data_IF_860644314396
#
_entry.id   IF_860644314396
#
_cell.length_a   1.000
_cell.length_b   1.000
_cell.length_c   1.000
_cell.angle_alpha   90.00
_cell.angle_beta   90.00
_cell.angle_gamma   90.00
#
_symmetry.space_group_name_H-M   'P 1'
#
loop_
_entity.id
_entity.type
_entity.pdbx_description
1 polymer ?
#
# COMPACT_ATOMS: atom_id res chain seq x y z
N UNK A 1 -134.93 93.85 177.51
CA UNK A 1 -132.98 94.38 177.55
C UNK A 1 -132.58 93.76 176.80
N UNK A 2 -132.80 92.27 176.76
CA UNK A 2 -131.94 91.28 176.46
C UNK A 2 -132.27 91.77 174.56
N UNK A 3 -132.23 92.82 173.68
CA UNK A 3 -132.78 92.62 172.53
C UNK A 3 -131.93 93.62 171.81
N UNK A 4 -130.86 94.37 172.44
CA UNK A 4 -129.91 94.77 171.38
C UNK A 4 -128.57 93.91 171.55
N UNK A 5 -128.47 92.97 172.76
CA UNK A 5 -126.76 91.85 172.09
C UNK A 5 -127.21 91.03 171.47
N UNK A 6 -128.45 90.21 171.25
CA UNK A 6 -128.88 89.32 170.13
C UNK A 6 -128.47 89.38 168.99
N UNK A 7 -128.90 91.18 168.25
CA UNK A 7 -128.94 91.89 167.25
C UNK A 7 -127.16 91.69 166.98
N UNK A 8 -126.13 91.91 167.73
CA UNK A 8 -125.11 92.12 167.38
C UNK A 8 -124.37 90.98 167.25
N UNK A 9 -124.95 89.72 168.05
CA UNK A 9 -124.27 88.52 168.23
C UNK A 9 -124.78 88.04 166.34
N UNK A 10 -125.57 88.41 166.15
CA UNK A 10 -126.69 88.13 164.75
C UNK A 10 -125.75 88.61 163.22
N UNK A 11 -125.70 89.88 163.50
CA UNK A 11 -124.77 90.95 162.80
C UNK A 11 -123.42 90.33 162.32
N UNK A 12 -122.81 89.73 163.61
CA UNK A 12 -121.39 89.30 163.71
C UNK A 12 -120.87 87.09 162.89
N UNK A 13 -122.05 86.96 163.35
CA UNK A 13 -122.62 85.74 162.70
C UNK A 13 -122.66 85.72 161.31
N UNK A 14 -123.11 86.61 160.59
CA UNK A 14 -123.52 86.84 158.97
C UNK A 14 -122.30 87.31 158.58
N UNK A 15 -121.34 88.47 159.26
CA UNK A 15 -120.28 89.00 158.88
C UNK A 15 -118.92 87.75 158.38
N UNK A 16 -119.14 87.16 159.95
CA UNK A 16 -118.16 85.88 159.41
C UNK A 16 -118.53 85.10 158.66
N UNK A 17 -120.08 84.49 158.36
CA UNK A 17 -119.92 83.71 157.48
C UNK A 17 -119.81 84.31 155.80
N UNK A 18 -120.16 85.64 155.67
CA UNK A 18 -119.78 86.63 154.58
C UNK A 18 -118.29 86.41 154.05
N UNK A 19 -117.78 86.69 155.20
CA UNK A 19 -115.91 87.05 155.20
C UNK A 19 -115.66 85.14 154.93
N UNK A 20 -115.97 84.36 154.72
CA UNK A 20 -115.69 82.97 154.85
C UNK A 20 -116.18 82.40 153.82
N UNK A 21 -117.23 82.91 153.42
CA UNK A 21 -117.56 82.38 151.61
C UNK A 21 -117.01 83.17 150.96
N UNK A 22 -116.55 84.79 151.03
CA UNK A 22 -115.56 85.31 150.22
C UNK A 22 -113.73 84.43 150.48
N UNK A 23 -113.53 84.12 151.58
CA UNK A 23 -112.30 83.35 152.00
C UNK A 23 -112.51 82.29 151.01
N UNK A 24 -113.59 81.74 150.82
CA UNK A 24 -113.81 80.09 150.30
C UNK A 24 -113.46 80.32 149.12
N UNK A 25 -114.71 81.14 148.13
CA UNK A 25 -114.50 81.70 147.23
C UNK A 25 -113.08 82.11 146.15
N UNK A 26 -112.05 82.79 147.23
CA UNK A 26 -111.02 83.56 146.62
C UNK A 26 -109.81 81.99 146.94
N UNK A 27 -110.04 81.11 147.97
CA UNK A 27 -109.94 79.86 147.90
C UNK A 27 -109.87 78.32 146.79
N UNK A 28 -111.33 78.85 146.37
CA UNK A 28 -111.81 78.16 145.19
C UNK A 28 -110.88 78.70 143.79
N UNK A 29 -111.24 79.69 144.22
CA UNK A 29 -110.10 80.31 143.16
C UNK A 29 -109.01 80.35 142.13
N UNK A 30 -108.02 80.29 143.79
CA UNK A 30 -106.81 79.93 144.02
C UNK A 30 -106.64 78.18 143.45
N UNK A 31 -107.41 77.52 143.97
CA UNK A 31 -107.36 75.89 143.56
C UNK A 31 -107.96 76.09 142.09
N UNK A 32 -108.87 76.49 141.02
CA UNK A 32 -108.80 76.37 140.29
C UNK A 32 -107.89 77.35 139.35
N UNK A 33 -107.16 78.52 139.89
CA UNK A 33 -106.26 78.70 139.26
C UNK A 33 -104.93 77.91 138.83
N UNK A 34 -104.55 76.88 140.64
CA UNK A 34 -103.66 75.92 140.30
C UNK A 34 -103.76 74.64 139.28
N UNK A 35 -104.94 74.62 139.25
CA UNK A 35 -105.54 73.56 138.49
C UNK A 35 -105.48 73.60 136.92
N UNK A 36 -106.23 74.71 136.29
CA UNK A 36 -106.01 75.28 135.13
C UNK A 36 -104.22 75.20 134.98
N UNK A 37 -103.29 76.08 135.85
CA UNK A 37 -101.88 76.21 135.18
C UNK A 37 -101.32 74.37 135.77
N UNK A 38 -101.64 73.78 136.24
CA UNK A 38 -101.13 72.48 136.59
C UNK A 38 -101.84 71.75 135.40
N UNK A 39 -102.96 71.62 134.47
CA UNK A 39 -103.50 71.23 133.15
C UNK A 39 -103.09 71.89 132.03
N UNK A 40 -102.38 73.27 132.23
CA UNK A 40 -101.60 73.69 131.02
C UNK A 40 -99.93 72.94 130.87
N UNK A 41 -99.57 73.00 132.20
CA UNK A 41 -98.42 72.12 132.09
C UNK A 41 -98.46 70.78 131.76
N UNK A 42 -99.39 70.14 131.78
CA UNK A 42 -99.18 68.88 131.80
C UNK A 42 -100.05 68.75 130.26
N UNK A 43 -100.86 69.22 129.68
CA UNK A 43 -100.98 69.58 128.41
C UNK A 43 -99.65 69.69 127.09
N UNK A 44 -98.62 71.01 128.09
CA UNK A 44 -97.41 71.08 127.04
C UNK A 44 -96.71 70.10 127.44
N UNK A 45 -96.75 68.99 128.55
CA UNK A 45 -95.70 67.97 128.40
C UNK A 45 -95.83 67.03 127.80
N UNK A 46 -97.42 66.64 127.99
CA UNK A 46 -97.99 65.93 126.38
C UNK A 46 -97.52 66.19 124.90
N UNK A 47 -98.04 67.71 124.74
CA UNK A 47 -97.46 68.39 123.18
C UNK A 47 -96.37 67.83 122.99
N UNK A 48 -95.20 68.34 124.47
CA UNK A 48 -93.68 68.30 123.43
C UNK A 48 -93.69 66.71 123.70
N UNK A 49 -94.04 65.93 124.31
CA UNK A 49 -94.15 64.42 124.42
C UNK A 49 -94.54 64.19 122.71
N UNK A 50 -95.36 64.30 122.37
CA UNK A 50 -95.89 64.02 120.97
C UNK A 50 -95.14 64.28 120.25
N UNK A 51 -94.53 65.65 120.02
CA UNK A 51 -93.46 66.37 119.02
C UNK A 51 -92.37 65.69 119.42
N UNK A 52 -91.61 65.39 120.59
CA UNK A 52 -90.73 64.38 120.48
C UNK A 52 -91.04 62.87 119.66
N UNK A 53 -91.80 62.59 119.82
CA UNK A 53 -92.30 60.90 119.15
C UNK A 53 -92.67 61.04 117.70
N UNK A 54 -92.92 62.51 117.14
CA UNK A 54 -92.98 62.72 115.92
C UNK A 54 -91.55 63.15 115.29
N UNK A 55 -90.76 63.96 116.03
CA UNK A 55 -89.28 63.85 115.48
C UNK A 55 -88.60 62.62 115.64
N UNK A 56 -88.78 61.60 116.45
CA UNK A 56 -87.72 60.61 115.97
C UNK A 56 -88.50 59.75 115.19
N UNK A 57 -89.47 59.36 114.76
CA UNK A 57 -89.97 58.53 113.68
C UNK A 57 -89.96 59.34 112.01
N UNK A 58 -89.56 61.12 112.50
CA UNK A 58 -89.18 61.41 111.48
C UNK A 58 -87.68 61.38 110.86
N UNK A 59 -87.01 61.35 111.98
CA UNK A 59 -85.65 61.03 112.09
C UNK A 59 -85.41 59.62 111.78
N UNK A 60 -86.27 58.30 112.34
CA UNK A 60 -85.61 56.90 111.50
C UNK A 60 -86.44 57.27 110.25
N UNK A 61 -87.65 57.76 109.97
CA UNK A 61 -87.71 57.50 108.31
C UNK A 61 -86.85 58.53 107.65
N UNK A 62 -86.41 59.45 107.62
CA UNK A 62 -84.82 59.89 107.23
C UNK A 62 -83.76 58.92 107.06
N UNK A 63 -83.87 58.44 108.22
CA UNK A 63 -82.60 57.06 108.36
C UNK A 63 -83.04 56.21 107.52
N UNK A 64 -84.19 56.01 107.55
CA UNK A 64 -84.47 54.75 106.14
C UNK A 64 -84.67 55.31 105.17
N UNK A 65 -84.68 56.27 104.78
CA UNK A 65 -85.12 56.80 103.39
C UNK A 65 -83.61 56.80 102.38
N UNK A 66 -82.12 57.49 103.79
CA UNK A 66 -81.20 57.40 103.36
C UNK A 66 -80.29 56.42 103.41
N UNK A 67 -80.66 54.84 104.27
CA UNK A 67 -80.29 53.87 103.65
C UNK A 67 -80.52 53.10 102.95
N UNK A 68 -82.02 53.68 102.29
CA UNK A 68 -82.66 53.14 101.18
C UNK A 68 -81.64 53.70 99.43
N UNK A 69 -81.64 54.67 99.70
CA UNK A 69 -80.37 55.58 98.28
C UNK A 69 -80.12 55.05 98.67
N UNK A 70 -78.61 55.00 99.42
CA UNK A 70 -77.73 54.12 99.94
C UNK A 70 -77.52 52.42 99.01
N UNK A 71 -78.71 51.75 99.18
CA UNK A 71 -78.54 50.42 98.45
C UNK A 71 -78.95 51.03 97.32
N UNK A 72 -79.96 51.67 96.65
CA UNK A 72 -80.14 51.72 95.36
C UNK A 72 -79.14 52.10 94.42
N UNK A 73 -78.39 53.25 95.09
CA UNK A 73 -76.81 53.45 94.20
C UNK A 73 -76.23 52.57 94.31
N UNK A 74 -76.15 51.63 95.20
CA UNK A 74 -75.11 50.47 95.25
C UNK A 74 -75.75 49.61 94.13
N UNK A 75 -76.61 49.03 94.02
CA UNK A 75 -77.43 48.36 93.32
C UNK A 75 -77.44 49.12 91.52
N UNK A 76 -77.71 50.68 91.76
CA UNK A 76 -77.62 50.68 90.20
C UNK A 76 -76.21 50.63 89.80
N UNK A 77 -75.35 51.17 90.69
CA UNK A 77 -73.70 50.78 90.11
C UNK A 77 -73.08 49.35 89.98
N UNK A 78 -73.85 48.44 90.67
CA UNK A 78 -73.87 46.68 89.85
C UNK A 78 -74.39 46.57 88.88
N UNK A 79 -75.62 47.47 88.40
CA UNK A 79 -76.24 46.86 87.11
C UNK A 79 -75.53 47.54 86.29
N UNK A 80 -74.73 48.70 86.22
CA UNK A 80 -73.96 49.22 85.31
C UNK A 80 -73.19 48.45 84.99
N UNK A 81 -72.08 48.27 86.17
CA UNK A 81 -70.81 47.79 85.32
C UNK A 81 -71.28 46.21 85.17
N UNK A 82 -72.66 45.64 85.13
CA UNK A 82 -72.71 44.23 84.82
C UNK A 82 -73.05 44.53 83.04
N UNK A 83 -74.30 45.85 83.25
CA UNK A 83 -74.44 45.80 81.73
C UNK A 83 -72.74 46.36 80.87
N UNK A 84 -72.21 47.20 81.27
CA UNK A 84 -70.93 47.67 80.81
C UNK A 84 -69.96 46.42 80.28
N UNK A 85 -69.79 45.50 81.34
CA UNK A 85 -68.99 44.19 80.96
C UNK A 85 -69.96 43.52 79.96
N UNK A 86 -71.48 43.61 79.86
CA UNK A 86 -71.95 42.22 78.89
C UNK A 86 -71.77 43.26 77.52
N UNK A 87 -71.72 44.80 77.64
CA UNK A 87 -71.53 45.59 76.41
C UNK A 87 -69.89 45.08 76.04
N UNK A 88 -68.90 45.10 76.33
CA UNK A 88 -67.74 44.89 76.72
C UNK A 88 -67.48 43.11 75.85
N UNK A 89 -68.28 42.30 76.32
CA UNK A 89 -68.22 40.77 75.67
C UNK A 89 -69.05 41.08 74.61
N UNK A 90 -69.96 41.50 73.90
CA UNK A 90 -70.51 42.00 72.89
C UNK A 90 -69.54 42.49 72.08
N UNK A 91 -69.01 43.49 72.00
CA UNK A 91 -68.25 44.45 71.17
C UNK A 91 -66.80 43.61 70.93
N UNK A 92 -66.88 42.44 71.98
CA UNK A 92 -65.55 41.69 71.82
C UNK A 92 -66.01 40.82 70.62
N UNK A 93 -66.71 40.32 71.10
CA UNK A 93 -67.35 38.67 70.38
C UNK A 93 -67.83 39.44 68.65
N UNK A 94 -68.12 40.67 68.34
CA UNK A 94 -68.02 41.11 67.36
C UNK A 94 -67.11 41.36 66.84
N UNK A 95 -66.07 41.85 67.15
CA UNK A 95 -64.95 42.59 66.32
C UNK A 95 -63.93 40.77 66.38
N UNK A 96 -64.33 39.84 66.70
CA UNK A 96 -63.74 38.32 66.72
C UNK A 96 -64.61 37.86 65.59
N UNK A 97 -65.99 38.21 65.71
CA UNK A 97 -66.62 36.65 64.74
C UNK A 97 -66.03 37.94 63.00
N UNK A 98 -65.85 39.63 63.51
CA UNK A 98 -65.92 40.08 62.09
C UNK A 98 -63.99 39.57 61.74
N UNK A 99 -63.35 39.44 62.76
CA UNK A 99 -61.97 39.08 62.22
C UNK A 99 -62.00 37.43 61.82
N UNK A 100 -62.33 36.40 62.45
CA UNK A 100 -62.63 35.06 61.74
C UNK A 100 -63.16 35.35 60.53
N UNK A 101 -64.56 35.91 60.35
CA UNK A 101 -64.73 36.21 58.94
C UNK A 101 -63.55 36.41 57.84
N UNK A 102 -63.13 37.63 58.42
CA UNK A 102 -62.03 37.90 57.28
C UNK A 102 -61.26 36.94 56.99
N UNK A 103 -60.82 36.47 57.88
CA UNK A 103 -59.33 35.60 57.78
C UNK A 103 -59.94 33.97 56.91
N UNK A 104 -61.16 33.42 57.41
CA UNK A 104 -61.62 32.57 56.63
C UNK A 104 -61.32 32.75 54.73
N UNK A 105 -62.39 34.25 54.46
CA UNK A 105 -62.45 34.69 53.22
C UNK A 105 -60.59 34.79 52.53
N UNK A 106 -60.19 35.31 53.15
CA UNK A 106 -58.01 34.95 52.89
C UNK A 106 -58.01 33.71 52.51
N UNK A 107 -58.04 32.66 53.60
CA UNK A 107 -58.03 31.61 53.80
C UNK A 107 -58.94 31.16 52.35
N UNK A 108 -59.30 31.13 51.93
CA UNK A 108 -60.74 30.94 50.87
C UNK A 108 -59.96 31.06 49.75
N UNK A 109 -59.35 32.74 49.54
CA UNK A 109 -58.46 32.95 48.11
C UNK A 109 -57.50 32.95 48.32
N UNK A 110 -56.56 32.68 49.52
CA UNK A 110 -55.55 31.59 49.20
C UNK A 110 -55.23 30.48 48.86
N UNK A 111 -56.36 29.67 48.78
CA UNK A 111 -56.46 28.07 48.76
C UNK A 111 -56.33 27.59 47.52
N UNK A 112 -57.09 28.24 46.55
CA UNK A 112 -56.92 28.43 44.86
C UNK A 112 -55.50 28.59 44.29
N UNK A 113 -54.92 30.03 44.80
CA UNK A 113 -53.73 30.47 44.54
C UNK A 113 -52.53 29.23 44.59
N UNK A 114 -52.64 28.59 46.22
CA UNK A 114 -51.73 27.64 46.32
C UNK A 114 -51.59 26.26 45.85
N UNK A 115 -52.92 25.94 45.48
CA UNK A 115 -53.34 25.27 44.54
C UNK A 115 -52.13 25.06 42.87
N UNK A 116 -52.50 26.16 42.56
CA UNK A 116 -51.70 26.88 40.76
C UNK A 116 -50.76 26.65 41.51
N UNK A 117 -50.06 27.19 42.39
CA UNK A 117 -48.91 27.02 42.13
C UNK A 117 -47.56 26.03 42.50
N UNK A 118 -48.80 25.28 42.70
CA UNK A 118 -48.49 23.62 43.54
C UNK A 118 -48.25 23.00 41.64
N UNK A 119 -49.39 22.96 41.25
CA UNK A 119 -49.44 22.91 39.79
C UNK A 119 -48.27 23.28 38.68
N UNK A 120 -48.33 24.66 38.85
CA UNK A 120 -47.03 25.40 38.12
C UNK A 120 -45.15 25.13 38.73
N UNK A 121 -45.53 24.48 40.20
CA UNK A 121 -44.28 23.94 40.49
C UNK A 121 -44.05 22.79 39.52
N UNK A 122 -45.02 21.87 39.49
CA UNK A 122 -44.64 20.12 38.84
C UNK A 122 -44.72 20.60 37.23
N UNK A 123 -45.42 21.52 36.76
CA UNK A 123 -44.93 21.60 35.24
C UNK A 123 -43.65 21.69 35.20
N UNK A 124 -43.19 22.93 35.68
CA UNK A 124 -41.23 23.18 35.72
C UNK A 124 -40.46 22.21 35.79
N UNK A 125 -41.16 21.32 36.68
CA UNK A 125 -40.14 20.18 37.17
C UNK A 125 -39.99 19.54 36.13
N UNK A 126 -41.29 18.91 35.45
CA UNK A 126 -41.33 17.90 34.17
C UNK A 126 -40.92 18.48 32.97
N UNK A 127 -41.16 20.04 32.95
CA UNK A 127 -40.43 20.51 31.46
C UNK A 127 -38.67 20.63 31.80
N UNK A 128 -38.36 21.28 33.24
CA UNK A 128 -36.77 20.95 33.59
C UNK A 128 -36.43 19.19 33.02
N UNK A 129 -37.20 18.19 33.70
CA UNK A 129 -36.74 16.74 33.27
C UNK A 129 -36.28 16.84 31.97
N UNK A 130 -37.70 17.19 30.63
CA UNK A 130 -37.38 16.86 29.52
C UNK A 130 -36.22 18.23 28.94
N UNK A 131 -36.09 19.65 29.13
CA UNK A 131 -34.64 20.39 28.98
C UNK A 131 -33.53 19.60 29.34
N UNK A 132 -33.52 18.72 30.17
CA UNK A 132 -32.36 17.88 30.48
C UNK A 132 -31.55 16.62 29.86
N UNK A 133 -33.07 16.16 29.66
CA UNK A 133 -33.37 15.02 28.56
C UNK A 133 -32.42 15.49 27.28
N UNK A 134 -33.31 16.83 26.70
CA UNK A 134 -32.77 16.92 25.52
C UNK A 134 -31.28 17.29 25.70
N UNK A 135 -30.39 17.82 26.81
CA UNK A 135 -29.42 18.42 26.87
C UNK A 135 -28.49 17.26 26.29
N UNK A 136 -28.88 15.82 27.05
CA UNK A 136 -27.98 14.97 27.33
C UNK A 136 -27.95 14.19 25.61
N UNK A 137 -29.07 14.30 24.72
CA UNK A 137 -29.43 13.94 23.40
C UNK A 137 -28.09 14.61 22.33
N UNK A 138 -28.29 15.97 22.58
CA UNK A 138 -27.22 17.02 22.13
C UNK A 138 -26.06 16.81 22.28
N UNK A 139 -25.62 16.39 23.44
CA UNK A 139 -24.22 16.08 24.02
C UNK A 139 -23.60 14.47 23.28
N UNK A 140 -24.48 13.62 23.29
CA UNK A 140 -24.41 12.55 22.10
C UNK A 140 -24.60 12.77 20.62
N UNK A 141 -25.62 13.87 20.25
CA UNK A 141 -24.86 13.70 19.01
C UNK A 141 -23.91 14.30 18.26
N UNK A 142 -23.65 15.68 19.20
CA UNK A 142 -22.29 16.31 19.19
C UNK A 142 -21.51 15.18 19.11
N UNK A 143 -21.11 14.52 19.73
CA UNK A 143 -20.14 13.03 20.26
C UNK A 143 -20.11 12.42 18.59
N UNK A 144 -21.65 11.75 18.60
CA UNK A 144 -21.53 11.19 16.74
C UNK A 144 -20.89 11.60 15.66
N UNK A 145 -21.40 13.22 15.37
CA UNK A 145 -21.03 14.01 14.32
C UNK A 145 -19.61 14.13 14.60
N UNK A 146 -18.78 14.29 15.75
CA UNK A 146 -17.55 14.06 15.60
C UNK A 146 -17.17 12.78 15.29
N UNK A 147 -17.42 12.19 16.09
CA UNK A 147 -16.96 10.85 15.52
C UNK A 147 -17.04 10.38 13.58
N UNK A 148 -17.78 10.22 13.42
CA UNK A 148 -18.56 10.68 11.63
C UNK A 148 -17.36 11.25 10.91
N UNK A 149 -17.23 12.89 11.48
CA UNK A 149 -16.02 13.86 10.96
C UNK A 149 -14.56 13.00 11.13
N UNK A 150 -14.29 12.36 12.01
CA UNK A 150 -13.16 11.52 12.24
C UNK A 150 -13.01 10.87 11.28
N UNK A 151 -14.21 9.27 11.19
CA UNK A 151 -14.36 8.68 10.11
C UNK A 151 -14.26 9.08 8.62
N UNK A 152 -15.03 10.15 8.25
CA UNK A 152 -14.98 11.20 7.32
C UNK A 152 -13.39 11.24 6.69
N UNK A 153 -12.81 12.05 7.51
CA UNK A 153 -11.47 12.41 7.23
C UNK A 153 -10.53 11.23 7.43
N UNK A 154 -10.72 10.22 8.17
CA UNK A 154 -9.77 9.04 7.77
C UNK A 154 -9.48 8.15 7.03
N UNK A 155 -10.79 7.95 6.19
CA UNK A 155 -11.69 7.82 4.43
C UNK A 155 -10.70 8.46 3.64
N UNK A 156 -10.74 9.79 3.49
CA UNK A 156 -10.66 10.57 3.25
C UNK A 156 -9.26 10.52 2.31
N UNK A 157 -8.20 10.34 3.73
CA UNK A 157 -6.66 10.34 3.73
C UNK A 157 -6.56 8.77 3.20
N UNK A 158 -6.97 7.53 3.59
CA UNK A 158 -7.29 6.14 2.74
C UNK A 158 -7.31 6.07 1.45
N UNK A 159 -8.34 7.32 1.04
CA UNK A 159 -8.58 7.29 -0.09
C UNK A 159 -7.16 7.74 -1.32
N UNK A 160 -6.59 8.64 -1.32
CA UNK A 160 -5.66 9.71 -1.26
C UNK A 160 -4.24 8.59 -1.12
N UNK A 161 -4.21 7.99 0.02
CA UNK A 161 -3.12 7.25 -0.03
C UNK A 161 -3.36 6.12 -0.91
N UNK A 162 -4.60 5.37 -1.06
CA UNK A 162 -4.36 4.57 -2.54
C UNK A 162 -4.53 4.63 -3.69
N UNK A 163 -4.78 5.90 -3.97
CA UNK A 163 -4.77 6.94 -5.65
C UNK A 163 -3.15 6.85 -5.36
N UNK A 164 -2.43 7.77 -4.29
CA UNK A 164 -0.99 7.45 -5.13
C UNK A 164 -0.46 6.69 -5.25
N UNK A 165 -0.76 5.66 -4.72
CA UNK A 165 -0.15 3.71 -4.77
C UNK A 165 -0.67 3.29 -6.06
N UNK A 166 -1.90 3.66 -6.70
CA UNK A 166 -2.42 2.84 -7.68
C UNK A 166 -1.50 4.16 -9.20
N UNK A 167 -1.55 5.63 -8.77
CA UNK A 167 -0.28 6.34 -9.73
C UNK A 167 0.87 5.69 -9.73
N UNK A 168 1.21 4.86 -8.65
CA UNK A 168 2.82 5.01 -9.05
C UNK A 168 2.58 3.44 -9.68
N UNK A 169 2.07 2.54 -9.55
CA UNK A 169 1.86 1.69 -10.12
C UNK A 169 1.94 1.41 -11.65
N UNK A 170 0.56 2.66 -12.06
CA UNK A 170 0.17 2.88 -12.95
C UNK A 170 1.43 3.39 -13.75
N UNK A 171 2.39 4.60 -13.43
CA UNK A 171 3.79 4.73 -13.98
C UNK A 171 4.62 3.68 -14.24
N UNK A 172 4.97 2.38 -13.21
CA UNK A 172 5.58 1.49 -13.48
C UNK A 172 5.17 0.65 -14.35
N UNK A 173 3.93 0.24 -14.73
CA UNK A 173 3.14 -0.26 -15.82
C UNK A 173 3.45 0.26 -17.19
N UNK A 174 3.16 1.85 -16.89
CA UNK A 174 3.73 2.39 -18.62
C UNK A 174 5.30 1.90 -18.58
N UNK A 175 5.92 2.28 -17.82
CA UNK A 175 7.47 2.06 -18.00
C UNK A 175 8.10 0.68 -18.23
N UNK A 176 7.09 -0.14 -17.97
CA UNK A 176 7.80 -1.81 -18.14
C UNK A 176 6.88 -2.16 -19.67
N UNK A 177 5.66 -1.41 -20.33
CA UNK A 177 5.27 -1.28 -21.31
C UNK A 177 5.97 -0.43 -22.46
N UNK A 178 6.54 0.59 -22.03
CA UNK A 178 7.70 0.99 -22.95
C UNK A 178 8.96 0.20 -23.18
N UNK A 179 9.38 -0.47 -22.55
CA UNK A 179 10.70 -1.38 -22.01
C UNK A 179 9.92 -2.54 -22.81
N UNK A 180 9.08 -3.30 -22.77
CA UNK A 180 8.63 -4.37 -23.35
C UNK A 180 8.41 -4.04 -25.13
N UNK A 181 7.97 -2.77 -25.41
CA UNK A 181 7.87 -2.34 -26.62
C UNK A 181 9.20 -2.46 -27.55
N UNK A 182 9.98 -2.07 -26.46
CA UNK A 182 11.21 -1.24 -27.21
C UNK A 182 12.55 -3.01 -27.66
N UNK A 183 12.27 -3.76 -26.41
CA UNK A 183 12.70 -5.45 -26.83
C UNK A 183 11.70 -6.07 -27.83
N UNK A 184 10.92 -5.32 -28.15
CA UNK A 184 10.04 -6.20 -29.27
C UNK A 184 10.34 -5.73 -30.55
N UNK A 185 11.15 -3.96 -30.31
CA UNK A 185 11.66 -3.59 -31.70
C UNK A 185 12.91 -4.74 -31.58
N UNK A 186 13.81 -4.63 -30.88
CA UNK A 186 14.89 -5.32 -30.88
C UNK A 186 14.90 -6.43 -31.41
N UNK A 187 14.07 -7.46 -30.57
CA UNK A 187 14.03 -8.57 -31.34
C UNK A 187 13.13 -8.76 -32.83
N UNK A 188 12.51 -8.00 -33.05
CA UNK A 188 12.60 -7.78 -34.69
C UNK A 188 13.59 -7.61 -35.73
N UNK A 189 14.44 -6.33 -34.75
CA UNK A 189 15.46 -6.25 -35.79
C UNK A 189 16.46 -7.54 -35.81
N UNK A 190 16.64 -8.19 -34.79
CA UNK A 190 17.53 -9.05 -34.63
C UNK A 190 16.49 -10.32 -35.72
N UNK A 191 15.27 -10.52 -35.90
CA UNK A 191 14.92 -11.32 -36.11
C UNK A 191 15.18 -11.11 -38.03
N UNK A 192 14.55 -9.96 -38.56
CA UNK A 192 15.38 -9.09 -39.55
C UNK A 192 16.83 -9.42 -40.37
N UNK A 193 17.75 -8.91 -39.45
CA UNK A 193 19.07 -9.73 -39.78
C UNK A 193 19.16 -11.12 -39.98
N UNK A 194 18.47 -11.90 -39.17
CA UNK A 194 18.77 -13.37 -39.14
C UNK A 194 18.19 -13.99 -40.57
N UNK A 195 17.00 -13.37 -40.98
CA UNK A 195 16.44 -13.93 -42.51
C UNK A 195 17.67 -13.30 -43.41
N UNK A 196 18.52 -11.82 -43.38
CA UNK A 196 18.60 -11.48 -43.87
C UNK A 196 20.56 -12.11 -44.29
N UNK A 197 21.67 -12.96 -42.94
CA UNK A 197 22.21 -13.73 -42.89
C UNK A 197 21.86 -15.37 -43.21
N UNK A 198 20.45 -15.92 -43.57
CA UNK A 198 20.35 -16.80 -43.80
C UNK A 198 20.15 -17.13 -45.57
N UNK A 199 19.72 -15.74 -45.78
CA UNK A 199 19.39 -15.62 -47.30
C UNK A 199 20.69 -15.41 -48.40
N UNK A 200 21.87 -15.14 -47.27
CA UNK A 200 23.68 -14.70 -47.74
C UNK A 200 24.12 -15.89 -47.34
N UNK A 201 23.28 -17.05 -47.03
CA UNK A 201 24.62 -17.87 -46.09
C UNK A 201 23.81 -18.79 -47.75
N UNK A 202 22.21 -19.35 -48.46
CA UNK A 202 22.19 -19.93 -49.30
C UNK A 202 22.50 -19.64 -50.51
N UNK A 203 23.31 -18.61 -50.49
CA UNK A 203 23.92 -18.36 -51.95
C UNK A 203 25.24 -19.18 -51.90
N UNK A 204 25.85 -18.80 -51.20
CA UNK A 204 27.41 -19.72 -51.32
C UNK A 204 26.71 -21.00 -51.05
N UNK A 205 25.76 -21.61 -50.39
CA UNK A 205 25.54 -23.44 -50.21
C UNK A 205 24.75 -23.32 -51.66
N UNK A 206 24.21 -23.29 -52.29
CA UNK A 206 23.92 -23.64 -53.71
C UNK A 206 25.09 -23.39 -54.41
N UNK A 207 26.04 -22.73 -54.62
CA UNK A 207 27.58 -22.75 -55.20
C UNK A 207 27.90 -23.81 -54.98
N UNK A 208 28.07 -24.22 -53.56
CA UNK A 208 28.91 -25.15 -53.06
C UNK A 208 28.70 -26.15 -53.74
N UNK A 209 27.12 -26.59 -53.26
CA UNK A 209 26.35 -27.82 -53.82
C UNK A 209 26.64 -28.31 -55.65
N UNK A 210 26.90 -26.69 -56.02
CA UNK A 210 27.34 -26.81 -57.47
C UNK A 210 28.54 -27.64 -57.92
N UNK A 211 29.24 -26.49 -57.04
CA UNK A 211 30.90 -27.03 -57.52
C UNK A 211 30.93 -28.65 -57.23
N UNK A 212 30.21 -29.28 -56.24
CA UNK A 212 30.66 -30.73 -55.55
C UNK A 212 30.37 -31.47 -57.00
N UNK A 213 28.83 -30.84 -57.77
CA UNK A 213 28.48 -31.98 -58.65
C UNK A 213 29.09 -31.44 -59.97
N UNK A 214 30.00 -30.47 -60.23
CA UNK A 214 30.89 -30.45 -61.19
C UNK A 214 32.16 -30.94 -60.98
N UNK A 215 32.56 -31.11 -59.42
CA UNK A 215 33.75 -32.13 -59.35
C UNK A 215 33.67 -33.49 -59.31
N UNK A 216 32.40 -33.81 -58.78
CA UNK A 216 31.83 -35.47 -58.99
C UNK A 216 31.89 -35.55 -60.78
N UNK A 217 31.27 -34.82 -61.49
CA UNK A 217 31.12 -35.06 -62.92
C UNK A 217 32.86 -34.89 -63.55
N UNK A 218 33.88 -33.97 -63.10
CA UNK A 218 34.88 -34.29 -63.69
C UNK A 218 35.51 -35.58 -62.81
N UNK A 219 35.49 -36.07 -61.54
CA UNK A 219 36.26 -37.46 -61.09
C UNK A 219 35.50 -38.63 -62.44
N UNK A 220 34.60 -38.67 -62.47
CA UNK A 220 33.53 -39.92 -63.41
C UNK A 220 34.53 -39.67 -64.51
N UNK A 221 34.86 -38.32 -65.39
CA UNK A 221 35.40 -38.29 -66.28
C UNK A 221 36.54 -38.55 -66.58
N UNK A 222 37.50 -38.24 -65.41
CA UNK A 222 38.75 -38.32 -65.39
C UNK A 222 39.08 -40.03 -64.83
N UNK A 223 38.13 -40.69 -63.89
CA UNK A 223 38.35 -42.04 -64.00
C UNK A 223 37.97 -42.66 -64.98
N UNK A 224 37.11 -42.46 -66.09
CA UNK A 224 36.58 -42.90 -67.48
C UNK A 224 37.98 -42.39 -68.61
N UNK A 225 38.82 -41.62 -68.01
CA UNK A 225 40.03 -41.37 -69.25
C UNK A 225 41.07 -42.12 -68.70
N UNK A 226 41.26 -42.53 -66.89
CA UNK A 226 42.33 -43.50 -66.81
C UNK A 226 41.96 -45.02 -67.42
N UNK A 227 41.23 -45.40 -67.11
CA UNK A 227 40.44 -46.69 -67.59
C UNK A 227 40.76 -46.66 -69.13
N UNK A 228 40.49 -45.45 -70.09
CA UNK A 228 41.11 -45.89 -71.25
C UNK A 228 42.54 -45.84 -71.69
N UNK A 229 43.42 -44.84 -70.57
CA UNK A 229 44.54 -44.41 -70.89
C UNK A 229 45.57 -46.14 -70.71
N UNK A 230 44.68 -46.47 -69.57
CA UNK A 230 45.09 -47.63 -68.86
C UNK A 230 44.96 -49.08 -69.85
N UNK A 231 44.00 -49.12 -70.39
CA UNK A 231 44.04 -50.06 -71.67
C UNK A 231 44.74 -50.10 -72.78
N UNK A 232 44.98 -48.43 -73.28
CA UNK A 232 45.83 -48.60 -74.09
C UNK A 232 47.25 -48.90 -73.73
N UNK A 233 47.68 -48.51 -72.74
CA UNK A 233 48.97 -49.08 -72.06
C UNK A 233 49.04 -50.40 -72.35
N UNK A 234 48.10 -51.38 -71.67
CA UNK A 234 47.81 -52.43 -71.34
C UNK A 234 47.98 -53.17 -72.92
N UNK A 235 47.27 -52.43 -74.23
CA UNK A 235 47.29 -53.23 -75.30
C UNK A 235 49.04 -53.09 -75.89
N UNK A 236 49.44 -51.74 -75.68
CA UNK A 236 50.96 -51.20 -76.19
C UNK A 236 51.85 -52.40 -75.69
N UNK A 237 51.73 -52.29 -74.22
CA UNK A 237 52.95 -53.46 -73.61
C UNK A 237 52.85 -55.24 -74.05
N UNK A 238 51.38 -55.34 -74.46
CA UNK A 238 51.33 -56.76 -75.09
C UNK A 238 51.52 -57.03 -76.33
N UNK A 239 51.44 -56.02 -77.27
CA UNK A 239 52.12 -55.58 -78.69
C UNK A 239 53.98 -55.65 -78.79
N UNK A 240 54.29 -54.85 -77.60
CA UNK A 240 56.11 -54.74 -77.51
C UNK A 240 56.09 -56.28 -76.90
N UNK A 241 55.81 -56.85 -76.10
CA UNK A 241 55.91 -58.77 -75.84
C UNK A 241 55.54 -58.83 -76.50
N UNK A 242 54.88 -59.29 -77.71
CA UNK A 242 54.44 -59.81 -79.12
C UNK A 242 55.76 -59.50 -80.02
N UNK A 243 56.14 -58.91 -80.29
CA UNK A 243 57.47 -58.12 -81.58
C UNK A 243 58.73 -58.88 -80.70
N UNK A 244 59.20 -58.38 -79.29
CA UNK A 244 60.01 -59.12 -78.57
C UNK A 244 59.96 -60.54 -78.28
N UNK A 245 59.11 -61.24 -78.41
CA UNK A 245 59.25 -62.99 -78.72
C UNK A 245 59.17 -63.05 -80.13
N UNK A 246 58.92 -62.41 -81.09
CA UNK A 246 59.20 -62.63 -82.37
C UNK A 246 60.53 -62.48 -82.56
N UNK A 247 60.92 -61.15 -82.12
CA UNK A 247 62.62 -61.41 -82.39
C UNK A 247 62.94 -62.35 -81.30
N UNK A 248 62.91 -62.76 -80.19
CA UNK A 248 63.74 -63.72 -79.56
C UNK A 248 64.00 -65.13 -80.43
N UNK A 249 62.26 -65.12 -81.29
CA UNK A 249 62.60 -66.64 -82.01
C UNK A 249 63.20 -66.43 -83.29
N UNK A 250 63.74 -65.57 -83.71
CA UNK A 250 63.94 -65.27 -85.27
C UNK A 250 65.55 -65.13 -84.66
N UNK A 251 65.86 -64.40 -83.79
CA UNK A 251 67.30 -64.13 -83.18
C UNK A 251 68.19 -66.02 -82.87
N UNK A 252 67.32 -66.94 -81.93
CA UNK A 252 67.42 -67.97 -81.53
C UNK A 252 67.87 -68.46 -83.17
N UNK A 253 66.97 -68.73 -83.96
CA UNK A 253 67.08 -69.36 -85.91
C UNK A 253 68.32 -69.29 -86.30
N UNK A 254 68.29 -67.72 -86.17
CA UNK A 254 69.66 -67.12 -86.96
C UNK A 254 71.19 -67.31 -85.98
N UNK A 255 70.85 -67.30 -84.53
CA UNK A 255 72.14 -68.03 -83.93
C UNK A 255 72.73 -70.01 -84.39
N UNK A 256 71.01 -70.57 -84.53
CA UNK A 256 71.47 -72.46 -85.26
C UNK A 256 71.83 -72.01 -86.13
N UNK A 257 71.64 -71.40 -87.59
CA UNK A 257 71.83 -71.40 -88.46
C UNK A 257 73.41 -70.75 -88.82
N UNK A 258 73.92 -70.11 -88.17
CA UNK A 258 75.32 -69.05 -87.79
C UNK A 258 76.40 -70.49 -87.24
N UNK A 259 75.36 -71.15 -86.55
CA UNK A 259 76.24 -72.28 -85.61
C UNK A 259 76.51 -73.61 -86.75
N UNK A 260 75.42 -74.38 -87.89
CA UNK A 260 75.52 -74.74 -88.65
C UNK A 260 76.66 -74.40 -90.12
N UNK A 261 76.42 -73.27 -89.88
CA UNK A 261 77.51 -72.48 -91.18
C UNK A 261 78.60 -72.11 -90.54
N UNK A 262 78.93 -71.95 -89.38
CA UNK A 262 80.30 -71.73 -88.81
C UNK A 262 81.17 -73.57 -88.50
N UNK A 263 80.25 -74.72 -88.25
CA UNK A 263 80.41 -76.20 -88.26
C UNK A 263 81.07 -76.75 -89.51
N UNK A 264 80.29 -75.81 -90.92
CA UNK A 264 80.41 -76.49 -92.28
C UNK A 264 82.07 -75.61 -92.58
N UNK A 265 82.37 -74.48 -92.39
CA UNK A 265 83.60 -73.70 -92.26
C UNK A 265 84.66 -74.60 -91.88
N UNK A 266 84.57 -75.16 -90.64
CA UNK A 266 85.96 -76.10 -89.58
C UNK A 266 85.86 -77.51 -90.31
N UNK A 267 84.63 -77.75 -91.32
CA UNK A 267 84.69 -79.09 -92.06
C UNK A 267 85.65 -78.68 -93.15
N UNK A 268 85.65 -77.94 -93.81
CA UNK A 268 86.07 -77.46 -95.03
C UNK A 268 87.92 -76.63 -94.76
N UNK A 269 87.88 -76.04 -93.89
CA UNK A 269 89.23 -76.23 -93.16
C UNK A 269 89.79 -77.38 -92.72
N UNK A 270 89.66 -78.69 -92.00
CA UNK A 270 89.98 -79.94 -92.20
C UNK A 270 90.35 -80.41 -93.53
N UNK A 271 89.94 -80.08 -94.40
CA UNK A 271 89.53 -80.73 -95.81
C UNK A 271 90.71 -80.07 -96.38
N UNK A 272 90.81 -78.64 -96.42
CA UNK A 272 91.82 -78.27 -97.55
C UNK A 272 93.37 -78.10 -96.30
N UNK A 273 93.55 -78.28 -95.18
CA UNK A 273 94.76 -79.02 -94.51
C UNK A 273 95.04 -80.12 -94.67
N UNK A 274 94.09 -81.18 -95.46
CA UNK A 274 94.72 -82.60 -95.74
C UNK A 274 94.54 -82.69 -97.25
N UNK A 275 94.35 -81.82 -97.84
CA UNK A 275 94.64 -81.75 -99.36
C UNK A 275 96.08 -80.77 -99.22
N UNK A 276 96.80 -80.26 -98.25
CA UNK A 276 97.78 -79.20 -98.73
C UNK A 276 99.57 -80.64 -98.09
N UNK A 277 98.55 -81.30 -96.97
CA UNK A 277 99.43 -82.81 -96.98
C UNK A 277 99.60 -82.96 -97.86
N UNK A 278 98.48 -83.76 -98.99
CA UNK A 278 98.64 -84.51 -100.39
C UNK A 278 99.68 -84.08 -101.15
N UNK A 279 99.38 -82.27 -101.59
CA UNK A 279 100.20 -81.32 -102.21
C UNK A 279 101.67 -81.84 -102.21
N UNK A 280 102.12 -81.53 -100.72
CA UNK A 280 103.18 -81.80 -100.11
C UNK A 280 103.93 -83.33 -100.46
N UNK A 281 103.06 -84.19 -100.71
CA UNK A 281 103.70 -85.23 -101.36
C UNK A 281 104.02 -85.20 -102.41
N UNK A 282 102.67 -84.93 -103.44
CA UNK A 282 103.57 -85.17 -104.77
C UNK A 282 104.38 -83.79 -105.47
N UNK A 283 104.44 -82.94 -104.84
CA UNK A 283 105.41 -81.72 -105.42
C UNK A 283 107.19 -82.45 -105.02
N UNK A 284 107.37 -83.78 -104.40
CA UNK A 284 108.63 -84.28 -104.01
C UNK A 284 108.68 -84.84 -105.32
N UNK A 285 107.89 -85.72 -105.88
CA UNK A 285 107.79 -87.07 -107.21
C UNK A 285 108.13 -85.91 -108.72
N UNK A 286 107.72 -84.87 -108.65
CA UNK A 286 107.60 -84.49 -110.19
C UNK A 286 108.82 -83.90 -110.37
N UNK A 287 110.01 -83.47 -109.55
CA UNK A 287 111.05 -82.80 -109.60
C UNK A 287 112.07 -83.58 -110.29
N UNK A 288 112.10 -84.91 -110.56
CA UNK A 288 113.06 -86.44 -111.26
C UNK A 288 112.96 -86.52 -112.15
N UNK A 289 112.06 -85.89 -113.33
CA UNK A 289 111.59 -85.72 -114.59
C UNK A 289 111.55 -84.82 -115.13
N UNK A 290 112.39 -84.60 -116.27
CA UNK A 290 112.44 -83.55 -117.27
C UNK A 290 113.60 -82.02 -116.96
N UNK A 291 114.73 -82.03 -116.65
CA UNK A 291 115.32 -80.89 -116.91
C UNK A 291 115.32 -80.56 -118.07
N UNK A 292 115.12 -79.13 -118.12
CA UNK A 292 115.03 -78.71 -119.50
C UNK A 292 114.00 -77.21 -119.84
N UNK A 293 115.39 -75.86 -119.69
CA UNK A 293 115.51 -74.59 -119.73
C UNK A 293 114.31 -73.66 -120.03
N UNK A 294 114.24 -72.87 -119.41
CA UNK A 294 113.69 -71.62 -119.70
C UNK A 294 113.63 -70.37 -117.75
N UNK A 295 114.51 -69.68 -117.94
CA UNK A 295 114.62 -68.33 -118.27
C UNK A 295 113.96 -67.13 -117.16
N UNK A 296 114.57 -66.89 -116.90
CA UNK A 296 114.40 -65.68 -115.66
C UNK A 296 113.42 -64.51 -116.25
N UNK A 297 112.66 -63.75 -115.92
CA UNK A 297 112.24 -62.40 -115.72
C UNK A 297 111.87 -61.98 -114.50
N UNK A 298 113.35 -61.37 -113.78
CA UNK A 298 113.31 -59.79 -113.13
C UNK A 298 112.67 -58.58 -113.83
N UNK A 299 112.10 -58.14 -113.43
CA UNK A 299 111.29 -57.05 -114.08
C UNK A 299 110.98 -56.25 -112.47
N UNK A 300 111.30 -55.24 -112.14
CA UNK A 300 111.17 -53.73 -112.47
C UNK A 300 110.16 -52.97 -111.88
N UNK A 301 109.51 -52.89 -110.84
CA UNK A 301 109.02 -51.84 -110.25
C UNK A 301 109.16 -50.94 -109.34
N UNK A 302 109.90 -50.21 -109.21
CA UNK A 302 110.32 -48.87 -108.31
C UNK A 302 109.67 -47.92 -108.13
N UNK A 303 108.58 -47.42 -108.92
CA UNK A 303 108.50 -46.25 -109.32
C UNK A 303 107.85 -45.78 -108.15
N UNK A 304 106.99 -46.66 -107.35
CA UNK A 304 105.65 -46.29 -106.42
C UNK A 304 106.79 -45.75 -105.25
N UNK A 305 108.06 -46.13 -104.92
CA UNK A 305 108.87 -45.70 -103.63
C UNK A 305 109.36 -44.70 -104.27
N UNK A 306 109.64 -43.78 -105.19
CA UNK A 306 109.97 -42.90 -105.88
C UNK A 306 109.17 -41.68 -105.38
N UNK A 307 107.68 -41.73 -105.57
CA UNK A 307 106.67 -40.83 -105.59
C UNK A 307 106.60 -41.02 -104.11
N UNK A 308 106.30 -42.13 -103.46
CA UNK A 308 106.27 -41.89 -101.66
C UNK A 308 107.53 -41.13 -100.86
N UNK A 309 108.76 -41.17 -101.36
CA UNK A 309 110.35 -40.82 -101.15
C UNK A 309 110.06 -38.76 -101.63
N UNK A 310 109.43 -38.22 -102.62
CA UNK A 310 109.31 -37.35 -102.93
C UNK A 310 107.55 -36.09 -102.25
N UNK A 311 107.01 -37.01 -102.05
CA UNK A 311 105.40 -36.65 -100.87
C UNK A 311 106.37 -36.17 -99.65
N UNK A 312 106.84 -37.13 -99.65
CA UNK A 312 107.82 -37.16 -97.77
C UNK A 312 109.08 -35.34 -97.84
N UNK A 313 109.56 -35.61 -99.33
CA UNK A 313 110.54 -34.42 -99.04
C UNK A 313 109.63 -33.09 -98.92
N UNK A 314 108.22 -33.12 -100.06
CA UNK A 314 107.83 -31.93 -99.64
C UNK A 314 106.67 -31.72 -98.72
N UNK A 315 106.89 -32.46 -97.48
CA UNK A 315 106.03 -31.99 -96.14
C UNK A 315 104.78 -32.87 -96.27
N UNK A 316 104.58 -33.67 -97.54
CA UNK A 316 102.69 -34.30 -97.64
C UNK A 316 102.86 -36.23 -97.14
N UNK A 317 103.91 -36.38 -96.04
CA UNK A 317 104.02 -37.53 -96.00
C UNK A 317 103.16 -38.03 -94.72
N UNK A 318 102.03 -36.87 -94.21
CA UNK A 318 100.73 -37.70 -93.27
C UNK A 318 99.38 -37.65 -94.15
N UNK A 319 99.70 -37.03 -95.20
CA UNK A 319 98.19 -37.21 -96.36
C UNK A 319 98.43 -39.11 -97.08
N UNK A 320 100.03 -39.62 -96.80
CA UNK A 320 100.28 -40.79 -97.50
C UNK A 320 100.04 -41.53 -96.53
N UNK A 321 99.88 -41.29 -95.06
CA UNK A 321 99.97 -42.61 -93.77
C UNK A 321 97.67 -42.74 -93.81
N UNK A 322 97.35 -41.28 -94.12
CA UNK A 322 96.17 -41.34 -93.86
C UNK A 322 95.36 -42.23 -95.11
N UNK A 323 96.35 -42.62 -96.16
CA UNK A 323 95.64 -43.72 -97.06
C UNK A 323 96.30 -45.20 -96.44
N UNK A 324 95.28 -45.67 -95.54
CA UNK A 324 96.03 -46.35 -94.82
C UNK A 324 96.27 -47.80 -95.51
N UNK A 325 96.10 -48.40 -97.16
CA UNK A 325 96.44 -48.97 -97.79
C UNK A 325 96.47 -48.25 -99.00
N UNK A 326 97.59 -47.14 -100.07
CA UNK A 326 97.34 -46.83 -101.12
C UNK A 326 98.08 -47.65 -102.09
N UNK A 327 96.79 -47.17 -102.99
CA UNK A 327 97.06 -48.04 -104.55
C UNK A 327 97.82 -47.15 -105.47
N UNK A 328 98.62 -47.61 -106.49
CA UNK A 328 99.60 -46.56 -107.01
C UNK A 328 98.61 -45.37 -107.85
N UNK A 329 97.27 -45.15 -108.34
CA UNK A 329 96.47 -44.18 -108.77
C UNK A 329 96.01 -43.29 -107.80
N UNK A 330 96.35 -43.51 -106.48
CA UNK A 330 96.07 -42.64 -106.04
C UNK A 330 97.53 -42.00 -104.72
N UNK A 331 98.51 -42.66 -105.22
CA UNK A 331 99.77 -41.98 -105.17
C UNK A 331 100.46 -40.37 -106.13
N UNK A 332 100.26 -41.52 -107.08
CA UNK A 332 100.42 -40.54 -108.52
C UNK A 332 99.42 -38.95 -108.10
N UNK A 333 97.94 -39.48 -107.92
CA UNK A 333 96.88 -38.53 -107.92
C UNK A 333 97.44 -37.09 -106.48
N UNK A 334 97.81 -37.93 -105.72
CA UNK A 334 98.61 -36.80 -104.26
C UNK A 334 99.99 -36.05 -105.15
N UNK A 335 100.57 -36.91 -105.92
CA UNK A 335 101.74 -36.08 -106.23
C UNK A 335 100.94 -35.02 -107.15
N UNK A 336 100.68 -35.15 -108.05
CA UNK A 336 99.80 -34.18 -109.03
C UNK A 336 98.96 -33.19 -108.44
N UNK A 337 98.42 -33.39 -107.19
CA UNK A 337 98.04 -32.16 -106.76
C UNK A 337 99.07 -31.90 -105.30
N UNK A 338 99.63 -31.83 -105.29
CA UNK A 338 100.74 -31.32 -104.26
C UNK A 338 101.92 -31.05 -104.40
N UNK A 339 102.50 -31.35 -105.33
CA UNK A 339 103.96 -30.84 -105.78
C UNK A 339 103.53 -30.44 -107.55
N UNK A 340 102.93 -30.96 -108.67
CA UNK A 340 102.34 -30.16 -109.86
C UNK A 340 101.98 -28.68 -110.00
N UNK A 341 101.11 -28.72 -108.97
CA UNK A 341 100.10 -27.57 -109.08
C UNK A 341 101.27 -25.84 -108.19
N UNK A 342 102.60 -26.00 -107.93
CA UNK A 342 102.79 -25.02 -107.07
C UNK A 342 104.21 -24.58 -107.77
N UNK A 343 104.51 -24.93 -108.92
CA UNK A 343 105.41 -24.26 -110.13
C UNK A 343 104.89 -23.93 -110.94
#
# INVERSE_FOLDING_TARGET
MNRITDLRASCQASSEIAALKSRSGAAEARLAAAREQSQSAQEEAEEWKRKRKYDIAVREAKAALEKAAIVQHYTNKQTQLREDALREEFSGTLAEKAAESKIRNYESEISPLRLEIKKLTERLKIENARAQSYEKDVMVIQQEIKEVQERCQNAGRLAMERLAHIERAERKIENLEREKDNLEDELQRVRDSEKDVLVRVSTPEKKVEQREKDIDSLLKMEHTGEIAHRFLINFWKQNVKHVLRQIAGLTLSLSLQLQSAQAKIDSLHQELTKFRLNETILDSELKTASRGKRLRVDDDIGVESKLKQELTKHNYGDQLLELKNPNKKAIIALYEKCVLQKS
#
